data_IF_846446131902
#
_entry.id   IF_846446131902
#
_cell.length_a   1.000
_cell.length_b   1.000
_cell.length_c   1.000
_cell.angle_alpha   90.00
_cell.angle_beta   90.00
_cell.angle_gamma   90.00
#
_symmetry.space_group_name_H-M   'P 1'
#
loop_
_entity.id
_entity.type
_entity.pdbx_description
1 polymer ?
#
# COMPACT_ATOMS: atom_id res chain seq x y z
N UNK A 1 -13.61 -21.58 -13.25
CA UNK A 1 -14.48 -20.47 -12.82
C UNK A 1 -13.53 -19.12 -11.93
N UNK A 2 -13.43 -18.23 -12.64
CA UNK A 2 -12.90 -17.17 -12.04
C UNK A 2 -13.67 -16.36 -11.07
N UNK A 3 -13.29 -16.83 -9.53
CA UNK A 3 -14.29 -16.27 -9.17
C UNK A 3 -13.67 -14.75 -8.26
N UNK A 4 -14.88 -13.74 -8.28
CA UNK A 4 -15.00 -12.52 -7.96
C UNK A 4 -13.98 -12.60 -6.69
N UNK A 5 -12.93 -11.51 -7.12
CA UNK A 5 -12.42 -11.32 -5.64
C UNK A 5 -13.47 -10.88 -4.39
N UNK A 6 -12.83 -11.11 -3.22
CA UNK A 6 -13.54 -10.94 -1.83
C UNK A 6 -12.23 -10.48 -0.70
N UNK A 7 -12.58 -9.20 -0.12
CA UNK A 7 -11.97 -9.10 1.08
C UNK A 7 -12.37 -9.63 2.04
N UNK A 8 -11.77 -10.43 2.43
CA UNK A 8 -12.06 -11.22 3.82
C UNK A 8 -11.53 -10.80 5.19
N UNK A 9 -9.91 -10.21 5.25
CA UNK A 9 -9.90 -9.29 6.33
C UNK A 9 -8.61 -8.71 5.84
N UNK A 10 -8.68 -7.23 6.76
CA UNK A 10 -7.52 -5.99 6.72
C UNK A 10 -6.53 -6.23 7.51
N UNK A 11 -5.49 -5.21 7.53
CA UNK A 11 -4.90 -5.06 8.46
C UNK A 11 -4.17 -3.71 8.28
N UNK A 12 -3.39 -2.71 8.68
CA UNK A 12 -2.29 -1.53 8.90
C UNK A 12 -1.29 -1.50 10.04
N UNK A 13 -0.43 -0.76 9.52
CA UNK A 13 0.44 -0.26 10.50
C UNK A 13 0.55 1.11 10.63
N UNK A 14 1.04 1.84 11.71
CA UNK A 14 1.38 3.34 11.83
C UNK A 14 2.66 3.54 11.63
N UNK A 15 3.03 4.48 11.37
CA UNK A 15 4.55 5.63 10.97
C UNK A 15 5.87 4.77 12.15
N UNK A 16 5.40 4.30 12.81
CA UNK A 16 6.12 3.60 14.11
C UNK A 16 6.04 1.80 14.05
N UNK A 17 5.38 1.43 13.41
CA UNK A 17 5.43 0.25 12.68
C UNK A 17 4.17 -1.14 13.53
N UNK A 18 3.26 0.11 14.57
CA UNK A 18 2.64 -0.43 15.39
C UNK A 18 1.62 -0.48 14.57
N UNK A 19 0.87 -2.00 15.09
CA UNK A 19 -0.95 -2.66 14.13
C UNK A 19 -1.79 -1.69 14.93
N UNK A 20 -2.11 -1.15 13.88
CA UNK A 20 -3.50 -0.81 14.03
C UNK A 20 -4.55 -1.76 13.80
N UNK A 21 -5.87 -1.96 14.53
CA UNK A 21 -6.60 -2.83 14.82
C UNK A 21 -8.19 -2.14 13.81
N UNK A 22 -7.82 -0.82 13.70
CA UNK A 22 -8.93 -0.15 13.18
C UNK A 22 -9.03 0.71 11.56
N UNK A 23 -9.96 0.72 10.89
CA UNK A 23 -10.34 1.55 9.64
C UNK A 23 -9.52 3.21 9.85
N UNK A 24 -9.33 3.61 10.74
CA UNK A 24 -8.66 4.98 10.93
C UNK A 24 -7.12 5.11 10.01
N UNK A 25 -6.77 4.02 9.70
CA UNK A 25 -5.18 4.28 8.90
C UNK A 25 -6.02 4.10 6.97
N UNK A 26 -7.12 4.25 7.22
CA UNK A 26 -7.77 4.56 5.56
C UNK A 26 -7.56 5.94 5.16
N UNK A 27 -7.22 6.09 4.03
CA UNK A 27 -7.76 7.59 3.07
C UNK A 27 -8.28 7.63 2.17
N UNK A 28 -9.22 8.74 1.94
CA UNK A 28 -10.26 8.46 0.88
C UNK A 28 -9.65 9.59 -0.52
N UNK A 29 -10.05 8.79 -1.45
CA UNK A 29 -9.36 10.02 -2.19
C UNK A 29 -10.39 11.30 -2.39
N UNK A 30 -10.03 12.45 -2.51
CA UNK A 30 -10.09 13.70 -2.71
C UNK A 30 -11.10 14.24 -3.67
N UNK A 31 -11.66 14.13 -4.35
CA UNK A 31 -12.32 14.46 -5.63
C UNK A 31 -12.53 16.31 -6.12
N UNK A 32 -12.77 16.65 -4.69
CA UNK A 32 -12.61 18.54 -4.85
C UNK A 32 -11.39 18.52 -5.31
N UNK A 33 -10.08 18.08 -5.39
CA UNK A 33 -8.89 18.37 -5.13
C UNK A 33 -8.69 19.01 -7.01
N UNK A 34 -9.68 17.95 -7.74
CA UNK A 34 -9.25 17.96 -9.35
C UNK A 34 -9.53 19.59 -9.77
N UNK A 35 -9.80 21.01 -9.07
CA UNK A 35 -10.12 22.15 -9.53
C UNK A 35 -8.94 22.68 -9.15
N UNK A 36 -8.21 22.53 -8.28
CA UNK A 36 -6.82 23.38 -7.57
C UNK A 36 -5.73 22.76 -8.19
N UNK A 37 -5.61 21.30 -8.99
CA UNK A 37 -4.28 21.10 -9.98
C UNK A 37 -3.96 21.97 -10.91
N UNK A 38 -4.67 23.39 -11.30
CA UNK A 38 -4.36 24.39 -12.61
C UNK A 38 -3.25 24.64 -12.12
N UNK A 39 -2.08 24.34 -11.35
CA UNK A 39 -1.24 25.26 -10.83
C UNK A 39 0.09 24.03 -10.79
N UNK A 40 1.39 24.31 -10.92
CA UNK A 40 2.28 23.81 -11.40
C UNK A 40 2.87 22.98 -10.26
N UNK A 41 2.16 21.54 -9.59
CA UNK A 41 2.71 21.05 -8.35
C UNK A 41 3.79 20.61 -8.39
N UNK A 42 4.87 21.03 -7.85
CA UNK A 42 6.23 20.30 -7.55
C UNK A 42 5.90 18.77 -6.64
N UNK A 43 5.93 17.40 -7.02
CA UNK A 43 5.85 16.28 -6.51
C UNK A 43 7.13 15.91 -5.61
N UNK A 44 8.22 16.40 -5.91
CA UNK A 44 9.39 16.38 -5.36
C UNK A 44 9.68 17.88 -4.03
N UNK A 45 8.79 18.17 -3.70
CA UNK A 45 8.92 19.31 -2.64
C UNK A 45 8.85 18.22 -1.35
N UNK A 46 9.72 18.51 -0.20
CA UNK A 46 10.27 18.07 0.97
C UNK A 46 10.96 16.72 0.78
N UNK A 47 11.62 16.63 -0.67
CA UNK A 47 12.60 15.23 -0.86
C UNK A 47 13.35 14.66 0.51
N UNK A 48 13.93 16.61 0.99
CA UNK A 48 15.00 16.32 1.89
C UNK A 48 14.56 16.12 2.91
N UNK A 49 13.49 16.12 3.58
CA UNK A 49 13.24 15.77 4.60
C UNK A 49 12.16 13.96 4.50
N UNK A 50 11.72 13.57 3.52
CA UNK A 50 11.54 12.59 3.19
C UNK A 50 12.24 11.59 4.10
N UNK A 51 12.33 10.72 4.90
CA UNK A 51 13.25 9.69 5.67
C UNK A 51 12.79 8.71 4.90
N UNK A 52 14.41 8.49 3.91
CA UNK A 52 14.47 6.66 4.05
C UNK A 52 14.86 5.73 4.02
N UNK A 53 14.91 5.89 5.84
CA UNK A 53 14.92 5.14 6.85
C UNK A 53 14.04 4.35 7.10
N UNK A 54 12.53 4.84 7.10
CA UNK A 54 11.11 4.22 6.87
C UNK A 54 11.12 3.21 5.79
N UNK A 55 12.15 3.01 4.63
CA UNK A 55 11.74 2.12 3.55
C UNK A 55 12.89 0.92 3.80
N UNK A 56 13.59 0.89 4.75
CA UNK A 56 14.82 -0.68 4.18
C UNK A 56 13.69 -1.62 4.73
N UNK A 57 12.08 -1.42 5.33
CA UNK A 57 11.64 -2.71 5.54
C UNK A 57 10.29 -2.82 4.46
N UNK A 58 11.00 -3.01 3.07
CA UNK A 58 10.64 -3.07 1.64
C UNK A 58 10.40 -4.57 1.44
N UNK A 59 10.53 -5.68 2.35
CA UNK A 59 10.62 -6.85 2.39
C UNK A 59 8.89 -6.72 3.20
N UNK A 60 7.71 -7.48 2.80
CA UNK A 60 6.21 -7.99 2.89
C UNK A 60 6.62 -8.60 3.71
N UNK A 61 5.76 -8.05 4.73
CA UNK A 61 6.14 -8.92 6.48
C UNK A 61 5.19 -9.94 6.08
N UNK A 62 5.39 -11.44 5.85
CA UNK A 62 4.80 -12.29 5.53
C UNK A 62 4.58 -12.77 6.82
N UNK A 63 5.37 -12.83 7.64
CA UNK A 63 4.97 -13.08 9.19
C UNK A 63 3.64 -12.79 9.90
N UNK A 64 3.59 -11.19 9.10
CA UNK A 64 2.74 -10.36 10.15
C UNK A 64 1.48 -10.56 9.36
N UNK A 65 1.17 -11.09 7.95
CA UNK A 65 0.08 -11.58 7.49
C UNK A 65 -0.27 -12.84 7.69
N UNK A 66 0.80 -13.85 8.32
CA UNK A 66 0.25 -15.41 8.74
C UNK A 66 -0.24 -14.97 9.74
N UNK A 67 -0.07 -14.54 10.38
CA UNK A 67 -0.56 -13.83 12.40
C UNK A 67 -1.80 -13.33 12.22
N UNK A 68 -2.22 -12.56 11.61
CA UNK A 68 -3.31 -11.66 10.81
C UNK A 68 -4.43 -12.85 10.14
N UNK A 69 -4.16 -14.05 8.98
CA UNK A 69 -4.63 -14.82 8.81
C UNK A 69 -4.81 -15.97 9.99
N UNK A 70 -4.15 -16.44 10.65
CA UNK A 70 -4.37 -17.19 11.65
C UNK A 70 -5.39 -16.80 12.72
N UNK A 71 -5.17 -14.99 13.17
CA UNK A 71 -6.03 -14.42 13.96
C UNK A 71 -7.59 -14.34 13.24
N UNK A 72 -7.82 -14.39 12.09
CA UNK A 72 -9.33 -14.43 11.20
C UNK A 72 -9.70 -15.63 11.56
N UNK A 73 -8.63 -16.84 11.08
CA UNK A 73 -9.20 -18.39 11.16
C UNK A 73 -9.77 -18.48 12.54
N UNK A 74 -9.26 -18.02 13.53
CA UNK A 74 -9.45 -18.24 14.93
C UNK A 74 -11.16 -17.89 15.21
N UNK A 75 -11.02 -16.67 15.04
CA UNK A 75 -12.39 -16.09 14.66
C UNK A 75 -13.55 -16.94 13.98
N UNK A 76 -13.49 -16.80 12.89
CA UNK A 76 -14.21 -17.59 11.49
C UNK A 76 -14.46 -19.08 11.74
N UNK A 77 -13.29 -19.83 12.05
CA UNK A 77 -13.95 -21.11 11.79
C UNK A 77 -13.77 -21.72 10.62
N UNK A 78 -13.62 -20.81 9.23
CA UNK A 78 -13.63 -21.42 8.45
C UNK A 78 -12.86 -21.67 7.19
N UNK A 79 -11.57 -20.97 7.88
CA UNK A 79 -10.50 -20.72 6.64
C UNK A 79 -9.81 -22.29 6.25
N UNK A 80 -9.58 -23.34 7.38
CA UNK A 80 -8.24 -24.43 6.55
C UNK A 80 -8.84 -25.09 5.35
N UNK A 81 -9.92 -25.18 5.33
CA UNK A 81 -10.13 -25.80 3.58
C UNK A 81 -10.59 -25.96 2.33
N UNK A 82 -10.60 -24.88 2.22
CA UNK A 82 -10.77 -23.70 1.07
C UNK A 82 -9.66 -23.17 0.28
N UNK A 83 -8.70 -22.91 0.75
CA UNK A 83 -7.84 -21.77 0.26
C UNK A 83 -6.37 -23.04 -0.50
N UNK A 84 -6.53 -23.38 -1.39
CA UNK A 84 -5.47 -24.38 -1.97
C UNK A 84 -3.92 -23.49 -1.98
N UNK A 85 -4.34 -22.10 -2.34
CA UNK A 85 -2.70 -21.04 -2.38
C UNK A 85 -2.87 -19.76 -1.82
N UNK A 86 -1.80 -19.70 -1.44
CA UNK A 86 -1.55 -18.46 -0.47
C UNK A 86 -0.25 -17.56 -0.73
N UNK A 87 -0.56 -16.46 -1.34
CA UNK A 87 0.71 -15.41 -1.43
C UNK A 87 0.24 -14.06 -1.55
N UNK A 88 1.23 -13.27 -1.64
CA UNK A 88 1.42 -11.78 -1.44
C UNK A 88 1.35 -11.11 -3.17
N UNK A 89 0.58 -10.11 -3.37
CA UNK A 89 -0.01 -9.50 -4.50
C UNK A 89 1.24 -9.24 -5.48
N UNK A 90 2.25 -8.96 -4.91
CA UNK A 90 4.05 -8.51 -5.43
C UNK A 90 4.30 -10.15 -6.22
N UNK A 91 4.33 -11.51 -5.50
CA UNK A 91 5.41 -12.63 -6.20
C UNK A 91 3.69 -13.01 -7.28
N UNK A 92 2.72 -12.92 -7.03
CA UNK A 92 1.62 -12.95 -8.05
C UNK A 92 2.09 -12.09 -9.40
N UNK A 93 2.20 -10.82 -9.19
CA UNK A 93 2.53 -9.74 -10.15
C UNK A 93 3.73 -10.34 -10.95
N UNK A 94 4.59 -10.67 -10.27
CA UNK A 94 6.01 -10.35 -10.69
C UNK A 94 5.78 -12.15 -11.61
N UNK A 95 5.15 -13.40 -10.92
CA UNK A 95 4.61 -14.38 -11.91
C UNK A 95 4.15 -13.98 -13.05
N UNK A 96 2.82 -13.20 -13.18
CA UNK A 96 1.99 -12.64 -14.40
C UNK A 96 2.86 -11.87 -15.35
N UNK A 97 4.04 -11.24 -14.75
CA UNK A 97 5.06 -10.91 -15.65
C UNK A 97 6.55 -11.27 -16.29
N UNK A 98 6.69 -12.64 -15.51
CA UNK A 98 7.55 -13.39 -15.73
C UNK A 98 8.43 -13.75 -17.51
N UNK A 99 7.34 -13.73 -17.72
CA UNK A 99 7.42 -13.57 -19.59
C UNK A 99 7.97 -12.36 -19.99
N UNK A 100 7.19 -11.45 -19.90
CA UNK A 100 7.74 -10.03 -20.64
C UNK A 100 8.97 -9.38 -19.95
N UNK A 101 9.31 -9.39 -18.92
CA UNK A 101 10.00 -9.01 -18.16
C UNK A 101 11.53 -9.05 -18.22
N UNK A 102 11.27 -10.69 -18.48
CA UNK A 102 12.86 -10.91 -18.83
C UNK A 102 13.80 -10.95 -17.37
N UNK A 103 13.30 -10.63 -16.15
CA UNK A 103 13.82 -10.53 -15.01
C UNK A 103 13.71 -12.04 -14.11
N UNK A 104 14.60 -12.09 -13.82
CA UNK A 104 14.79 -13.54 -12.68
C UNK A 104 13.86 -13.50 -11.51
N UNK A 105 12.89 -14.10 -11.10
CA UNK A 105 12.47 -13.97 -9.98
C UNK A 105 12.54 -15.49 -8.95
N UNK A 106 12.84 -14.86 -7.37
CA UNK A 106 13.03 -16.18 -7.12
C UNK A 106 12.11 -16.04 -5.48
N UNK A 107 11.33 -17.17 -5.45
CA UNK A 107 9.95 -17.37 -4.24
C UNK A 107 10.79 -18.87 -4.01
N UNK A 108 10.11 -18.20 -2.45
CA UNK A 108 10.50 -19.56 -1.54
C UNK A 108 8.75 -20.07 -1.88
N UNK A 109 8.45 -21.74 -1.72
CA UNK A 109 7.14 -22.64 -1.54
C UNK A 109 7.23 -23.12 -0.87
N UNK A 110 6.66 -22.98 0.37
CA UNK A 110 5.94 -24.30 1.44
C UNK A 110 4.81 -25.15 1.19
N UNK A 111 4.52 -25.88 1.28
CA UNK A 111 3.49 -26.53 1.25
C UNK A 111 2.92 -27.40 2.44
N UNK A 112 1.80 -26.80 3.31
CA UNK A 112 1.78 -26.64 4.54
C UNK A 112 -0.18 -27.03 5.02
N UNK A 113 -0.15 -27.38 5.81
CA UNK A 113 -1.92 -28.09 5.63
C UNK A 113 -2.50 -27.58 4.84
N UNK A 114 -2.66 -28.53 3.93
CA UNK A 114 -3.67 -28.98 2.55
C UNK A 114 -2.97 -27.07 1.34
N UNK A 115 -2.49 -26.57 1.85
CA UNK A 115 -2.30 -24.89 1.18
C UNK A 115 -0.93 -24.91 0.38
N UNK A 116 -0.62 -24.32 -0.53
CA UNK A 116 0.13 -23.92 -0.88
C UNK A 116 1.03 -22.51 -0.50
N UNK A 117 1.99 -21.98 -0.07
CA UNK A 117 2.39 -20.85 0.01
C UNK A 117 3.40 -20.32 -0.63
N UNK A 118 3.46 -19.24 -1.13
CA UNK A 118 4.24 -18.77 -2.10
C UNK A 118 4.78 -17.82 -1.23
N UNK A 119 5.76 -17.15 -1.44
CA UNK A 119 6.87 -16.05 -0.83
C UNK A 119 7.77 -15.38 -1.38
N UNK A 120 8.25 -14.33 -1.46
CA UNK A 120 9.56 -13.90 -2.16
C UNK A 120 10.80 -13.86 -1.11
N UNK A 121 11.94 -14.23 -1.71
CA UNK A 121 13.42 -14.88 -1.13
C UNK A 121 13.79 -13.15 -0.89
N UNK A 122 13.42 -12.67 0.21
CA UNK A 122 14.14 -11.32 0.84
C UNK A 122 15.24 -11.00 0.43
N UNK A 123 16.38 -12.16 1.39
CA UNK A 123 17.55 -12.08 1.05
C UNK A 123 18.31 -12.06 0.03
N UNK A 124 17.53 -12.51 -1.38
CA UNK A 124 17.91 -12.52 -2.27
C UNK A 124 17.47 -10.92 -2.90
N UNK A 125 16.22 -11.07 -2.50
CA UNK A 125 15.33 -9.18 -2.99
C UNK A 125 16.30 -7.85 -2.25
N UNK A 126 16.45 -7.99 -1.02
CA UNK A 126 17.05 -6.97 -0.48
C UNK A 126 18.75 -6.68 -0.75
N UNK A 127 19.53 -7.84 -1.25
CA UNK A 127 20.70 -7.75 -1.85
C UNK A 127 20.81 -6.64 -2.99
N UNK A 128 19.94 -7.02 -4.06
CA UNK A 128 19.43 -6.54 -5.30
C UNK A 128 19.08 -5.02 -4.88
N UNK A 129 18.38 -4.68 -4.15
CA UNK A 129 18.27 -3.55 -3.45
C UNK A 129 19.52 -2.79 -3.35
N UNK A 130 19.99 -3.04 -2.37
CA UNK A 130 21.48 -2.73 -1.93
C UNK A 130 22.68 -2.52 -2.77
N UNK A 131 22.68 -3.44 -3.83
CA UNK A 131 23.17 -3.52 -4.96
C UNK A 131 22.99 -2.46 -6.00
N UNK A 132 21.74 -1.98 -6.63
CA UNK A 132 21.06 -0.79 -7.57
C UNK A 132 21.73 -0.02 -6.47
N UNK A 133 21.30 0.48 -5.28
CA UNK A 133 21.24 1.78 -4.76
C UNK A 133 23.17 1.71 -4.78
N UNK A 134 23.90 0.80 -4.07
CA UNK A 134 26.07 1.13 -4.43
C UNK A 134 26.32 1.35 -6.00
N UNK A 135 25.24 0.76 -6.52
CA UNK A 135 25.89 1.35 -8.05
C UNK A 135 25.76 2.19 -8.86
N UNK A 136 24.78 3.20 -8.25
CA UNK A 136 24.33 4.67 -8.85
C UNK A 136 24.94 5.43 -7.67
N UNK A 137 25.87 5.52 -6.99
CA UNK A 137 26.42 6.58 -6.50
C UNK A 137 26.82 7.73 -6.79
N UNK A 138 26.54 8.74 -8.13
CA UNK A 138 26.82 9.76 -8.69
C UNK A 138 25.29 10.35 -8.68
N UNK A 139 25.32 11.75 -9.19
CA UNK A 139 24.05 12.16 -9.25
C UNK A 139 22.69 11.94 -9.59
N UNK A 140 22.61 10.68 -10.55
CA UNK A 140 21.69 9.81 -10.92
C UNK A 140 21.23 9.26 -9.62
N UNK A 141 21.88 9.04 -8.33
CA UNK A 141 20.84 8.92 -7.70
C UNK A 141 19.84 9.91 -6.91
N UNK A 142 20.09 11.00 -7.10
CA UNK A 142 19.15 12.05 -6.28
C UNK A 142 17.86 12.10 -6.89
N UNK A 143 17.78 12.31 -8.71
CA UNK A 143 16.97 11.95 -9.27
C UNK A 143 16.12 10.58 -9.44
N UNK A 144 16.72 9.12 -9.37
CA UNK A 144 15.58 7.95 -8.52
C UNK A 144 15.73 7.99 -7.43
N UNK A 145 15.98 8.94 -7.18
CA UNK A 145 15.44 9.15 -5.18
C UNK A 145 14.42 10.09 -4.99
N UNK A 146 14.13 11.18 -5.86
CA UNK A 146 13.63 11.72 -5.90
C UNK A 146 12.12 11.51 -6.83
N UNK A 147 11.96 10.60 -7.78
CA UNK A 147 11.00 9.65 -8.30
C UNK A 147 10.16 8.92 -7.70
N UNK A 148 11.22 8.13 -6.49
CA UNK A 148 10.07 6.97 -5.89
C UNK A 148 9.45 8.04 -4.87
N UNK A 149 9.79 9.59 -4.62
CA UNK A 149 9.35 10.22 -3.23
C UNK A 149 7.89 10.91 -3.77
N UNK A 150 7.63 10.79 -5.27
CA UNK A 150 6.84 11.63 -6.01
C UNK A 150 5.55 10.89 -5.95
N UNK A 151 5.22 9.53 -6.17
CA UNK A 151 4.55 8.47 -5.95
C UNK A 151 3.84 8.88 -4.41
N UNK A 152 4.69 8.88 -3.11
CA UNK A 152 4.41 9.47 -1.81
C UNK A 152 3.67 10.85 -2.04
N UNK A 153 3.91 11.70 -2.67
CA UNK A 153 3.61 13.12 -2.28
C UNK A 153 2.24 13.33 -3.35
N UNK A 154 2.13 12.28 -4.36
CA UNK A 154 1.21 12.58 -4.91
C UNK A 154 -0.04 11.78 -4.12
N UNK A 155 -0.32 10.59 -3.05
CA UNK A 155 -0.98 9.76 -2.69
C UNK A 155 -1.29 10.87 -1.52
N UNK A 156 -0.57 11.48 -0.80
CA UNK A 156 -0.62 12.34 0.60
C UNK A 156 -1.60 13.47 -0.14
N UNK A 157 -1.38 14.42 -1.67
CA UNK A 157 -2.04 15.58 -2.06
C UNK A 157 -3.45 14.79 -2.26
N UNK A 158 -3.33 13.85 -2.66
CA UNK A 158 -4.87 13.37 -3.47
C UNK A 158 -5.77 12.57 -2.70
N UNK A 159 -5.58 12.48 -1.40
CA UNK A 159 -6.03 11.61 -0.52
C UNK A 159 -6.27 12.53 1.03
N UNK A 160 -7.87 12.20 1.77
CA UNK A 160 -7.76 12.44 2.91
C UNK A 160 -8.23 11.96 4.11
N UNK A 161 -8.16 12.12 5.13
CA UNK A 161 -8.26 10.89 6.46
C UNK A 161 -9.84 10.83 6.61
N UNK A 162 -10.30 11.60 6.32
CA UNK A 162 -11.83 11.94 6.59
C UNK A 162 -12.92 11.94 5.08
N UNK A 163 -13.91 10.99 5.29
CA UNK A 163 -14.95 11.37 4.28
C UNK A 163 -15.76 12.81 4.63
N UNK A 164 -15.54 13.84 3.21
CA UNK A 164 -15.44 14.92 3.02
C UNK A 164 -17.24 15.02 3.33
N UNK A 165 -18.22 14.86 3.69
CA UNK A 165 -19.64 14.85 3.96
C UNK A 165 -20.22 16.24 3.98
N UNK A 166 -19.32 17.13 3.65
CA UNK A 166 -19.69 18.66 3.24
C UNK A 166 -20.66 18.46 2.10
N UNK A 167 -21.57 17.81 1.94
CA UNK A 167 -23.00 18.18 0.73
C UNK A 167 -24.45 18.74 2.05
N UNK A 168 -24.31 18.54 2.92
CA UNK A 168 -25.97 18.99 3.24
C UNK A 168 -25.52 19.90 4.27
N UNK A 169 -24.52 20.29 5.07
CA UNK A 169 -24.44 21.38 6.41
C UNK A 169 -24.74 22.50 5.70
N UNK A 170 -23.64 23.14 4.47
CA UNK A 170 -24.13 24.14 4.64
C UNK A 170 -24.97 24.76 4.13
N UNK A 171 -26.28 24.35 3.06
CA UNK A 171 -27.37 24.40 2.46
C UNK A 171 -28.71 24.74 3.44
N UNK A 172 -28.12 23.98 4.61
CA UNK A 172 -29.34 24.34 5.97
C UNK A 172 -28.62 25.47 6.39
N UNK A 173 -27.33 26.11 6.52
CA UNK A 173 -26.84 27.42 7.65
C UNK A 173 -27.48 28.70 6.76
N UNK A 174 -27.32 28.60 5.28
CA UNK A 174 -27.73 29.79 4.12
C UNK A 174 -29.33 29.84 4.38
N UNK A 175 -30.24 28.99 4.24
CA UNK A 175 -31.65 29.17 4.12
C UNK A 175 -32.49 29.42 5.63
N UNK A 176 -31.37 29.70 6.79
CA UNK A 176 -32.03 29.86 7.88
C UNK A 176 -31.92 31.83 8.31
N UNK A 177 -31.11 31.93 7.27
CA UNK A 177 -30.98 33.56 7.27
C UNK A 177 -32.20 34.19 6.66
N UNK A 178 -32.87 33.57 5.45
CA UNK A 178 -34.18 34.06 5.12
C UNK A 178 -35.16 34.21 5.31
N UNK A 179 -35.60 34.72 7.10
CA UNK A 179 -36.34 34.79 7.23
C UNK A 179 -36.18 36.01 8.64
N UNK A 180 -36.58 37.26 8.16
CA UNK A 180 -37.13 38.21 9.19
C UNK A 180 -37.25 39.21 8.56
N UNK A 181 -38.30 39.36 8.27
CA UNK A 181 -39.08 41.15 7.08
C UNK A 181 -39.28 40.61 6.54
#
# INVERSE_FOLDING_TARGET
>A
MRGNPKEIFYYSTDKNEIEKNDFSSLVYYDSQLDTDYSENINLCTDYKNFSLSKFNNFSCRYDLFLEKLKKYEKVTKTLENDINFISTKNCLASLATIISSQKGCEFNLCYFDGSIYLSQDFCCYDQKIVNIYKHNKDSTNTMLSKNSICGYVLEKLLTTETLNNNKEVKKKQQLSKRVKL
#
